data_IF_270823012848
#
_entry.id   IF_270823012848
#
_cell.length_a   1.000
_cell.length_b   1.000
_cell.length_c   1.000
_cell.angle_alpha   90.00
_cell.angle_beta   90.00
_cell.angle_gamma   90.00
#
_symmetry.space_group_name_H-M   'P 1'
#
loop_
_entity.id
_entity.type
_entity.pdbx_description
1 polymer ?
#
# COMPACT_ATOMS: atom_id res chain seq x y z
N UNK A 1 3.30 23.36 22.25
CA UNK A 1 3.84 22.97 23.85
C UNK A 1 2.49 21.52 24.15
N UNK A 2 1.83 22.21 24.00
CA UNK A 2 0.19 20.99 24.58
C UNK A 2 0.47 19.82 23.89
N UNK A 3 0.42 20.34 22.29
CA UNK A 3 0.64 18.48 21.98
C UNK A 3 1.95 17.85 22.11
N UNK A 4 2.94 18.09 22.15
CA UNK A 4 4.15 17.27 22.70
C UNK A 4 3.72 16.54 23.91
N UNK A 5 2.91 16.50 24.25
CA UNK A 5 2.36 15.41 25.29
C UNK A 5 1.98 14.23 24.58
N UNK A 6 1.38 14.68 23.71
CA UNK A 6 0.53 13.28 22.67
C UNK A 6 1.72 12.78 22.43
N UNK A 7 2.53 13.56 21.57
CA UNK A 7 3.55 12.70 20.96
C UNK A 7 4.64 12.15 21.50
N UNK A 8 4.93 12.63 23.28
CA UNK A 8 5.80 12.01 24.20
C UNK A 8 4.97 10.60 24.44
N UNK A 9 3.66 10.44 24.63
CA UNK A 9 2.61 9.65 24.76
C UNK A 9 2.89 8.05 23.86
N UNK A 10 2.11 8.79 22.55
CA UNK A 10 2.57 8.04 21.42
C UNK A 10 4.41 7.27 21.02
N UNK A 11 5.04 8.32 20.87
CA UNK A 11 5.92 7.81 21.55
C UNK A 11 6.40 6.41 22.83
N UNK A 12 5.63 6.42 23.64
CA UNK A 12 5.96 5.50 24.64
C UNK A 12 4.92 4.16 24.65
N UNK A 13 3.48 4.22 24.03
CA UNK A 13 2.66 3.03 23.49
C UNK A 13 3.73 2.40 22.28
N UNK A 14 4.36 2.98 21.42
CA UNK A 14 5.30 2.91 20.25
C UNK A 14 6.61 1.45 20.80
N UNK A 15 7.46 2.11 22.13
CA UNK A 15 8.11 1.70 22.98
C UNK A 15 7.44 0.25 23.34
N UNK A 16 6.66 0.05 23.62
CA UNK A 16 5.71 -1.02 24.22
C UNK A 16 5.34 -1.85 23.38
N UNK A 17 4.23 -1.53 21.86
CA UNK A 17 4.17 -2.21 20.83
C UNK A 17 5.03 -2.77 20.14
N UNK A 18 6.29 -2.00 19.82
CA UNK A 18 7.37 -2.24 18.67
C UNK A 18 8.11 -3.80 19.23
N UNK A 19 8.06 -4.52 18.25
CA UNK A 19 8.35 -6.15 18.59
C UNK A 19 9.21 -6.46 17.20
N UNK A 20 10.23 -5.88 17.33
CA UNK A 20 11.11 -6.79 16.02
C UNK A 20 11.48 -8.04 16.08
N UNK A 21 10.93 -8.95 15.02
CA UNK A 21 11.22 -10.62 14.67
C UNK A 21 12.24 -10.22 13.44
N UNK A 22 12.68 -11.46 13.67
CA UNK A 22 13.40 -12.06 12.42
C UNK A 22 12.57 -12.71 11.45
N UNK A 23 12.55 -11.78 10.04
CA UNK A 23 11.69 -12.26 8.92
C UNK A 23 12.30 -13.76 8.43
N UNK A 24 11.45 -14.72 8.54
CA UNK A 24 11.56 -16.26 8.47
C UNK A 24 11.09 -16.65 6.78
N UNK A 25 11.92 -17.56 5.77
CA UNK A 25 11.32 -17.78 4.66
C UNK A 25 9.62 -18.42 5.56
N UNK A 26 8.68 -18.49 4.32
CA UNK A 26 7.65 -19.27 4.47
C UNK A 26 7.72 -20.60 3.83
N UNK A 27 7.31 -21.66 4.84
CA UNK A 27 7.94 -23.35 4.34
C UNK A 27 6.98 -23.48 2.76
N UNK A 28 5.93 -22.56 2.88
CA UNK A 28 5.77 -23.57 1.16
C UNK A 28 7.18 -22.43 0.17
N UNK A 29 7.02 -21.50 0.83
CA UNK A 29 7.97 -20.69 -0.58
C UNK A 29 9.28 -21.77 -0.68
N UNK A 30 10.39 -21.87 0.21
CA UNK A 30 10.72 -22.73 0.96
C UNK A 30 10.95 -24.47 -0.37
N UNK A 31 9.62 -24.79 -0.14
CA UNK A 31 9.63 -25.78 -1.11
C UNK A 31 9.69 -26.05 -2.30
N UNK A 32 9.36 -24.79 -2.71
CA UNK A 32 8.75 -24.19 -4.20
C UNK A 32 10.50 -24.62 -4.88
N UNK A 33 10.89 -23.02 -3.86
CA UNK A 33 12.42 -22.77 -4.18
C UNK A 33 13.38 -24.05 -4.33
N UNK A 34 13.11 -25.10 -3.80
CA UNK A 34 14.08 -26.76 -3.69
C UNK A 34 13.38 -27.07 -4.65
N UNK A 35 12.14 -27.60 -4.78
CA UNK A 35 12.00 -27.87 -6.40
C UNK A 35 12.19 -27.31 -7.91
N UNK A 36 12.38 -26.11 -7.97
CA UNK A 36 12.62 -25.49 -8.75
C UNK A 36 14.15 -25.68 -9.16
N UNK A 37 14.97 -25.61 -7.44
CA UNK A 37 16.79 -25.99 -8.10
C UNK A 37 16.62 -27.41 -8.04
N UNK A 38 16.04 -28.52 -8.16
CA UNK A 38 15.83 -29.68 -8.46
C UNK A 38 15.26 -30.19 -9.84
N UNK A 39 14.68 -29.41 -10.44
CA UNK A 39 14.31 -29.25 -11.42
C UNK A 39 15.10 -28.93 -12.59
N UNK A 40 15.78 -27.54 -12.15
CA UNK A 40 16.76 -26.53 -12.86
C UNK A 40 17.89 -27.81 -13.10
N UNK A 41 18.40 -28.12 -12.25
CA UNK A 41 19.66 -29.55 -12.25
C UNK A 41 19.49 -30.97 -13.29
N UNK A 42 17.86 -31.05 -12.99
CA UNK A 42 17.38 -32.27 -13.99
C UNK A 42 17.74 -31.57 -15.60
N UNK A 43 17.24 -30.46 -15.65
CA UNK A 43 17.17 -30.19 -17.54
C UNK A 43 18.37 -29.93 -17.72
N UNK A 44 19.64 -29.53 -16.80
CA UNK A 44 20.74 -29.96 -17.36
C UNK A 44 21.93 -31.12 -18.06
N UNK A 45 20.62 -32.26 -17.19
CA UNK A 45 21.02 -33.37 -17.47
C UNK A 45 20.14 -34.37 -18.32
N UNK A 46 19.40 -33.32 -18.95
CA UNK A 46 18.11 -34.30 -19.46
C UNK A 46 18.54 -33.55 -21.19
N UNK A 47 17.69 -34.24 -22.45
CA UNK A 47 17.60 -33.74 -23.64
C UNK A 47 16.22 -34.30 -24.05
N UNK A 48 15.89 -33.83 -25.54
CA UNK A 48 14.82 -33.91 -26.15
C UNK A 48 13.35 -33.62 -25.78
N UNK A 49 12.82 -34.13 -25.56
CA UNK A 49 11.39 -34.43 -25.45
C UNK A 49 10.76 -34.21 -23.44
N UNK A 50 12.25 -34.92 -22.93
CA UNK A 50 11.80 -35.17 -21.31
C UNK A 50 12.53 -33.59 -20.96
N UNK A 51 12.96 -32.94 -21.22
CA UNK A 51 13.52 -31.73 -21.38
C UNK A 51 13.06 -30.93 -21.87
N UNK A 52 11.88 -30.69 -22.45
CA UNK A 52 11.03 -29.49 -22.48
C UNK A 52 9.76 -29.82 -21.39
N UNK A 53 9.25 -30.84 -21.25
CA UNK A 53 8.37 -31.80 -20.05
C UNK A 53 9.10 -31.08 -18.88
N UNK A 54 10.35 -31.17 -18.27
CA UNK A 54 10.80 -30.62 -16.95
C UNK A 54 10.97 -29.05 -17.48
N UNK A 55 11.49 -28.01 -18.25
CA UNK A 55 11.00 -26.99 -18.85
C UNK A 55 9.68 -26.22 -18.11
N UNK A 56 8.80 -27.34 -18.71
CA UNK A 56 7.76 -26.40 -18.41
C UNK A 56 7.38 -26.78 -16.87
N UNK A 57 7.60 -27.91 -16.07
CA UNK A 57 7.40 -27.80 -14.91
C UNK A 57 7.94 -26.45 -14.19
N UNK A 58 9.48 -26.23 -14.76
CA UNK A 58 10.02 -25.38 -13.77
C UNK A 58 9.26 -24.01 -14.10
N UNK A 59 8.67 -23.96 -14.98
CA UNK A 59 7.78 -22.15 -15.31
C UNK A 59 6.67 -22.78 -14.49
N UNK A 60 5.83 -23.45 -14.66
CA UNK A 60 4.90 -23.80 -13.59
C UNK A 60 5.38 -23.61 -12.09
N UNK A 61 6.37 -24.25 -11.53
CA UNK A 61 6.71 -23.96 -10.01
C UNK A 61 7.71 -22.53 -9.68
N UNK A 62 8.13 -22.20 -10.40
CA UNK A 62 8.19 -20.31 -10.60
C UNK A 62 7.36 -19.70 -10.79
N UNK A 63 6.21 -19.65 -11.59
CA UNK A 63 4.82 -19.22 -11.45
C UNK A 63 3.87 -19.23 -10.22
N UNK A 64 4.13 -20.44 -9.58
CA UNK A 64 3.62 -20.27 -8.25
C UNK A 64 4.16 -19.90 -7.04
N UNK A 65 5.82 -19.88 -6.91
CA UNK A 65 6.86 -19.71 -6.15
C UNK A 65 6.56 -17.76 -6.14
N UNK A 66 6.15 -17.11 -7.45
CA UNK A 66 6.20 -15.85 -7.50
C UNK A 66 4.82 -15.04 -6.88
N UNK A 67 3.53 -15.86 -6.78
CA UNK A 67 2.56 -15.99 -6.06
C UNK A 67 2.71 -15.81 -4.30
N UNK A 68 3.74 -16.55 -4.06
CA UNK A 68 3.72 -16.70 -2.51
C UNK A 68 4.59 -15.64 -1.84
N UNK A 69 3.95 -15.32 -0.71
CA UNK A 69 5.18 -14.42 0.26
C UNK A 69 6.48 -15.28 0.56
N UNK A 70 7.70 -14.35 0.62
CA UNK A 70 8.56 -15.13 0.51
C UNK A 70 8.99 -15.21 1.98
N UNK A 71 8.61 -13.93 2.90
CA UNK A 71 8.76 -14.01 4.04
C UNK A 71 7.84 -13.68 4.60
N UNK A 72 7.55 -14.22 5.88
CA UNK A 72 7.17 -13.60 7.15
C UNK A 72 7.54 -13.33 7.92
N UNK A 73 7.18 -12.16 8.42
CA UNK A 73 7.45 -11.59 9.69
C UNK A 73 6.40 -10.73 10.83
N UNK A 74 6.68 -11.52 11.93
CA UNK A 74 5.31 -10.95 12.48
C UNK A 74 5.65 -9.69 13.53
N UNK A 75 6.35 -9.17 12.93
CA UNK A 75 6.78 -7.71 13.64
C UNK A 75 5.44 -6.90 13.67
N UNK A 76 5.46 -6.38 14.98
CA UNK A 76 4.51 -5.57 15.56
C UNK A 76 5.11 -3.74 15.39
N UNK A 77 4.82 -2.67 15.02
CA UNK A 77 5.76 -2.10 14.72
C UNK A 77 4.37 -0.95 14.70
N UNK A 78 4.61 0.31 15.05
CA UNK A 78 3.88 1.44 14.71
C UNK A 78 5.27 2.86 14.27
N UNK A 79 4.33 3.51 12.89
CA UNK A 79 4.40 4.53 12.64
C UNK A 79 3.18 5.80 12.89
N UNK A 80 4.58 7.02 13.43
CA UNK A 80 3.68 8.20 14.16
C UNK A 80 4.01 9.58 13.22
N UNK A 81 2.59 9.84 12.47
CA UNK A 81 3.09 11.38 11.46
C UNK A 81 2.24 12.28 11.72
N UNK A 82 2.44 13.14 12.48
CA UNK A 82 1.31 14.94 13.21
C UNK A 82 2.08 15.35 12.41
N UNK A 83 1.07 16.75 11.96
CA UNK A 83 1.00 17.93 11.36
C UNK A 83 0.29 18.27 11.86
N UNK A 84 0.27 20.08 12.87
CA UNK A 84 -0.89 20.58 13.79
C UNK A 84 -1.66 19.43 14.72
N UNK A 85 -3.19 19.36 14.33
CA UNK A 85 -3.95 18.85 15.30
C UNK A 85 -4.23 17.42 14.63
N UNK A 86 -3.46 17.62 13.10
CA UNK A 86 -4.24 16.08 12.38
C UNK A 86 -2.85 15.25 12.64
N UNK A 87 -3.03 13.78 12.86
CA UNK A 87 -2.14 12.83 13.06
C UNK A 87 -2.93 11.67 12.49
N UNK A 88 -1.75 10.42 12.03
CA UNK A 88 -1.78 9.19 11.35
C UNK A 88 -1.31 8.41 12.14
N UNK A 89 -1.73 7.79 12.16
CA UNK A 89 -0.54 6.15 13.02
C UNK A 89 -0.67 5.13 11.92
N UNK A 90 0.03 4.41 11.44
CA UNK A 90 0.12 3.30 10.86
C UNK A 90 0.37 1.86 11.93
N UNK A 91 -0.18 0.90 11.55
CA UNK A 91 -0.23 -0.54 12.81
C UNK A 91 0.27 -1.25 12.01
N UNK A 92 1.41 -1.88 12.16
CA UNK A 92 1.83 -3.07 11.97
C UNK A 92 1.17 -4.42 12.90
N UNK A 93 0.36 -4.69 12.61
CA UNK A 93 -0.26 -5.50 13.90
C UNK A 93 -1.84 -6.31 13.31
N UNK A 94 -2.98 -6.80 14.04
CA UNK A 94 -4.25 -6.25 14.24
C UNK A 94 -5.43 -5.69 14.92
N UNK A 95 -6.53 -5.85 14.39
CA UNK A 95 -7.65 -4.74 14.18
C UNK A 95 -7.30 -4.41 15.72
N UNK A 96 -7.44 -5.76 16.42
CA UNK A 96 -7.76 -5.55 18.27
C UNK A 96 -6.52 -4.35 18.31
N UNK A 97 -4.98 -4.81 17.64
CA UNK A 97 -4.26 -4.23 18.44
C UNK A 97 -4.52 -1.96 17.83
N UNK A 98 -5.23 -2.11 17.16
CA UNK A 98 -4.97 -0.24 16.90
C UNK A 98 -6.42 -0.13 17.75
N UNK A 99 -7.66 -0.86 17.93
CA UNK A 99 -8.34 -0.66 18.57
C UNK A 99 -8.16 -0.04 19.80
N UNK A 100 -7.31 -1.06 20.77
CA UNK A 100 -6.26 -1.32 22.21
C UNK A 100 -5.67 0.58 22.05
N UNK A 101 -5.28 0.99 20.74
CA UNK A 101 -4.38 2.26 20.37
C UNK A 101 -5.31 3.66 20.83
N UNK A 102 -6.39 3.04 19.51
CA UNK A 102 -7.33 4.36 19.70
C UNK A 102 -8.13 4.10 21.18
N UNK A 103 -8.10 3.62 21.84
CA UNK A 103 -8.90 3.97 22.95
C UNK A 103 -8.08 3.79 24.41
N UNK A 104 -6.57 3.89 24.25
CA UNK A 104 -5.33 4.32 25.11
C UNK A 104 -5.44 5.98 24.40
N UNK A 105 -5.24 5.86 22.95
CA UNK A 105 -5.10 7.39 22.72
C UNK A 105 -6.46 8.85 23.20
N UNK A 106 -7.60 8.21 23.42
CA UNK A 106 -8.98 8.56 23.46
C UNK A 106 -8.95 9.09 25.02
N UNK A 107 -8.57 8.09 25.82
CA UNK A 107 -8.24 8.01 27.18
C UNK A 107 -7.40 9.41 27.61
N UNK A 108 -6.21 9.12 27.36
CA UNK A 108 -5.15 10.29 27.21
C UNK A 108 -5.40 11.52 26.67
N UNK A 109 -6.21 11.60 25.71
CA UNK A 109 -6.90 13.03 25.23
C UNK A 109 -7.59 13.54 25.90
N UNK A 110 -8.60 12.43 26.47
CA UNK A 110 -9.79 13.06 27.32
C UNK A 110 -9.23 13.49 28.92
N UNK A 111 -8.34 12.69 29.56
CA UNK A 111 -7.92 13.11 30.82
C UNK A 111 -6.73 13.90 31.12
N UNK A 112 -5.65 13.88 30.47
CA UNK A 112 -4.86 14.69 30.57
C UNK A 112 -4.54 15.47 29.38
N UNK A 113 -4.78 16.09 28.58
CA UNK A 113 -4.67 17.40 27.58
C UNK A 113 -6.98 18.12 27.94
N UNK A 114 -6.98 17.47 28.85
CA UNK A 114 -8.51 17.68 28.51
C UNK A 114 -9.13 18.06 27.38
N UNK A 115 -8.69 17.57 26.32
CA UNK A 115 -9.65 17.56 25.10
C UNK A 115 -10.47 16.18 24.91
N UNK A 116 -11.11 16.82 22.98
CA UNK A 116 -12.37 15.32 23.10
C UNK A 116 -11.51 15.31 21.80
N UNK A 117 -11.17 13.62 21.62
CA UNK A 117 -10.72 13.48 20.08
C UNK A 117 -12.63 12.95 19.08
N UNK A 118 -12.43 13.56 17.80
CA UNK A 118 -13.71 13.60 17.12
C UNK A 118 -13.60 11.90 16.57
N UNK A 119 -14.47 11.48 17.48
CA UNK A 119 -15.02 9.84 16.67
C UNK A 119 -15.18 9.68 15.31
N UNK A 120 -15.83 10.71 14.71
CA UNK A 120 -16.16 10.13 13.03
C UNK A 120 -14.72 10.37 12.59
N UNK A 121 -14.31 10.97 12.69
CA UNK A 121 -12.79 11.42 12.02
C UNK A 121 -11.85 10.59 12.30
N UNK A 122 -11.47 10.08 13.59
CA UNK A 122 -10.76 9.38 14.35
C UNK A 122 -10.89 7.66 13.61
N UNK A 123 -11.01 7.35 12.09
CA UNK A 123 -11.27 5.85 11.82
C UNK A 123 -10.02 4.70 11.95
N UNK A 124 -10.49 3.52 12.19
CA UNK A 124 -9.56 2.04 12.41
C UNK A 124 -9.46 1.78 10.45
N UNK A 125 -8.64 2.33 9.35
CA UNK A 125 -8.91 2.11 8.11
C UNK A 125 -8.18 0.70 7.74
N UNK A 126 -8.03 -0.47 6.89
CA UNK A 126 -7.37 -1.14 6.22
C UNK A 126 -6.30 -0.44 5.99
N UNK A 127 -5.15 -0.88 5.59
CA UNK A 127 -4.01 -0.79 4.81
C UNK A 127 -4.43 -0.65 3.53
N UNK A 128 -5.21 -1.45 2.86
CA UNK A 128 -5.24 -1.28 1.36
C UNK A 128 -6.66 -0.27 0.75
N UNK A 129 -7.17 0.06 2.21
CA UNK A 129 -8.27 1.43 1.82
C UNK A 129 -7.21 2.38 1.97
N UNK A 130 -7.67 4.39 0.97
CA UNK A 130 -7.17 4.87 1.65
C UNK A 130 -7.76 5.63 2.53
N UNK A 131 -6.97 5.89 3.16
CA UNK A 131 -7.38 6.67 4.37
C UNK A 131 -6.80 8.23 3.72
N UNK A 132 -7.62 9.57 4.45
CA UNK A 132 -7.51 10.66 4.14
C UNK A 132 -6.49 11.18 4.90
N UNK A 133 -5.39 12.18 4.59
CA UNK A 133 -4.47 12.72 5.39
C UNK A 133 -4.15 13.73 4.75
N UNK A 134 -4.23 15.22 5.75
CA UNK A 134 -4.00 16.55 4.82
C UNK A 134 -4.01 16.53 3.40
N UNK A 135 -5.21 16.48 2.98
CA UNK A 135 -5.82 15.94 1.85
C UNK A 135 -5.22 15.30 0.89
N UNK A 136 -4.86 14.41 1.56
CA UNK A 136 -4.01 13.04 0.44
C UNK A 136 -4.53 11.72 1.05
N UNK A 137 -4.99 11.33 0.30
CA UNK A 137 -5.48 9.45 0.09
C UNK A 137 -4.02 8.69 0.33
N UNK A 138 -3.57 8.26 1.66
CA UNK A 138 -2.71 7.48 1.90
C UNK A 138 -3.33 5.39 2.13
N UNK A 139 -1.97 4.91 1.23
CA UNK A 139 -2.80 3.66 1.59
C UNK A 139 -1.35 2.78 1.55
N UNK A 140 -1.23 1.89 1.60
CA UNK A 140 -0.06 0.43 1.69
C UNK A 140 -0.45 0.12 0.20
N UNK A 141 0.69 -0.21 -1.11
CA UNK A 141 0.57 -0.64 -2.26
C UNK A 141 0.24 -2.26 -1.86
N UNK A 142 -0.77 -2.97 -2.16
CA UNK A 142 -0.47 -4.43 -2.53
C UNK A 142 -1.09 -4.58 -3.44
N UNK A 143 0.02 -5.44 -4.50
CA UNK A 143 -0.54 -5.68 -5.75
C UNK A 143 0.28 -7.19 -5.68
N UNK A 144 -0.25 -8.25 -6.40
CA UNK A 144 -0.09 -9.40 -6.75
C UNK A 144 0.37 -9.59 -8.29
N UNK A 145 0.69 -9.02 -8.95
CA UNK A 145 0.70 -9.47 -10.24
C UNK A 145 2.34 -9.34 -10.51
N UNK A 146 2.25 -10.08 -11.27
CA UNK A 146 3.57 -10.34 -12.00
C UNK A 146 3.76 -9.63 -13.09
N UNK A 147 5.11 -8.85 -12.89
CA UNK A 147 5.34 -7.69 -14.05
C UNK A 147 6.19 -8.65 -15.34
N UNK A 148 6.29 -8.59 -16.34
CA UNK A 148 7.50 -8.55 -17.09
C UNK A 148 8.68 -7.66 -16.98
N UNK A 149 9.95 -8.13 -17.15
CA UNK A 149 10.86 -7.43 -16.46
C UNK A 149 12.15 -8.25 -17.93
N UNK A 150 11.94 -7.54 -19.01
CA UNK A 150 12.63 -8.53 -19.95
C UNK A 150 12.71 -9.52 -20.20
N UNK A 151 13.44 -10.58 -20.24
CA UNK A 151 13.12 -12.06 -20.39
C UNK A 151 12.44 -12.66 -19.07
N UNK A 152 12.60 -11.80 -17.63
CA UNK A 152 12.03 -12.56 -16.58
C UNK A 152 10.78 -11.73 -15.97
N UNK A 153 10.09 -12.75 -15.51
CA UNK A 153 9.20 -12.22 -14.35
C UNK A 153 9.27 -11.90 -13.23
N UNK A 154 8.96 -10.96 -12.49
CA UNK A 154 9.23 -9.98 -11.45
C UNK A 154 7.78 -10.03 -10.85
N UNK A 155 7.87 -9.77 -9.22
CA UNK A 155 6.80 -9.46 -8.72
C UNK A 155 6.71 -8.10 -8.26
N UNK A 156 5.08 -7.56 -8.35
CA UNK A 156 5.58 -6.14 -8.36
C UNK A 156 5.55 -5.35 -6.56
N UNK A 157 6.28 -4.39 -6.66
CA UNK A 157 6.82 -4.26 -5.19
C UNK A 157 5.41 -3.76 -4.24
N UNK A 158 5.45 -4.69 -3.36
CA UNK A 158 4.46 -4.38 -2.14
C UNK A 158 5.24 -3.53 -1.00
N UNK A 159 3.93 -3.27 0.10
CA UNK A 159 4.33 -2.32 1.28
C UNK A 159 4.89 -1.41 1.19
N UNK A 160 4.77 -0.78 -0.44
CA UNK A 160 5.15 0.86 -0.27
C UNK A 160 3.89 1.20 -0.36
N UNK A 161 4.02 2.29 0.37
CA UNK A 161 3.14 3.75 0.97
C UNK A 161 2.74 4.13 -0.39
N UNK A 162 1.60 4.78 -1.10
CA UNK A 162 1.15 5.47 -2.11
C UNK A 162 0.77 6.89 -1.22
N UNK A 163 0.90 7.48 -2.13
CA UNK A 163 0.22 8.93 -1.69
C UNK A 163 -0.36 9.52 -2.78
N UNK A 164 -1.74 9.56 -3.12
CA UNK A 164 -2.49 10.12 -4.32
C UNK A 164 -3.79 11.53 -3.73
N UNK A 165 -3.68 11.98 -4.93
CA UNK A 165 -4.99 13.01 -4.86
C UNK A 165 -6.19 12.37 -5.30
N UNK A 166 -6.93 12.53 -3.93
CA UNK A 166 -8.38 12.16 -4.16
C UNK A 166 -9.27 12.74 -5.60
N UNK A 167 -9.17 12.18 -6.41
CA UNK A 167 -9.55 12.34 -7.97
C UNK A 167 -10.95 13.09 -8.18
N UNK A 168 -11.71 12.37 -7.82
CA UNK A 168 -13.56 12.63 -7.45
C UNK A 168 -13.59 14.04 -6.74
N UNK A 169 -12.97 14.54 -5.22
CA UNK A 169 -13.25 15.70 -4.79
C UNK A 169 -12.69 16.78 -4.97
N UNK A 170 -11.29 16.39 -5.59
CA UNK A 170 -10.42 17.89 -5.79
C UNK A 170 -10.56 17.81 -6.91
N UNK A 171 -9.99 16.89 -8.06
CA UNK A 171 -9.54 16.88 -9.60
C UNK A 171 -10.64 16.93 -10.11
N UNK A 172 -11.49 16.27 -10.10
CA UNK A 172 -12.83 16.24 -10.50
C UNK A 172 -13.60 17.85 -10.70
N UNK A 173 -13.36 18.22 -9.35
CA UNK A 173 -14.22 19.24 -8.96
C UNK A 173 -13.54 20.37 -9.23
N UNK A 174 -12.62 20.14 -9.45
CA UNK A 174 -11.36 21.40 -10.13
C UNK A 174 -11.46 21.79 -11.76
N UNK A 175 -11.45 20.09 -12.44
CA UNK A 175 -11.59 20.34 -13.75
C UNK A 175 -13.35 20.41 -14.05
N UNK A 176 -14.50 20.77 -13.21
CA UNK A 176 -15.51 21.13 -13.95
C UNK A 176 -15.81 22.58 -13.47
N UNK A 177 -14.93 22.66 -12.23
CA UNK A 177 -15.21 24.38 -12.06
C UNK A 177 -14.78 25.10 -12.77
N UNK A 178 -13.44 25.17 -13.78
CA UNK A 178 -12.95 25.61 -14.69
C UNK A 178 -13.12 25.06 -16.10
N UNK A 179 -14.43 24.56 -16.26
CA UNK A 179 -14.73 24.59 -17.36
C UNK A 179 -13.99 23.86 -18.29
N UNK A 180 -13.18 22.29 -17.63
CA UNK A 180 -12.26 21.98 -18.73
C UNK A 180 -12.73 20.38 -19.09
N UNK A 181 -13.57 20.20 -18.35
CA UNK A 181 -14.25 19.32 -18.76
C UNK A 181 -16.05 18.95 -18.66
N UNK A 182 -16.20 18.08 -18.95
CA UNK A 182 -18.09 18.38 -19.19
C UNK A 182 -18.08 16.24 -19.04
N UNK A 183 -19.22 16.26 -18.46
CA UNK A 183 -19.93 14.15 -18.14
C UNK A 183 -20.76 14.68 -19.56
N UNK A 184 -20.43 13.19 -20.23
CA UNK A 184 -21.38 12.69 -21.05
C UNK A 184 -22.45 12.29 -20.41
N UNK A 185 -23.20 12.47 -21.10
CA UNK A 185 -24.91 12.27 -20.77
C UNK A 185 -25.16 10.63 -20.95
N UNK A 186 -24.22 10.19 -22.30
CA UNK A 186 -24.88 8.47 -22.72
C UNK A 186 -24.19 7.61 -21.68
N UNK A 187 -22.98 7.87 -20.91
CA UNK A 187 -22.29 6.94 -20.17
C UNK A 187 -21.64 7.89 -18.78
N UNK A 188 -22.03 8.77 -18.07
CA UNK A 188 -21.30 9.50 -17.15
C UNK A 188 -19.16 9.44 -17.11
N UNK A 189 -19.06 9.54 -18.24
CA UNK A 189 -17.45 9.48 -18.38
C UNK A 189 -17.34 10.95 -18.67
N UNK A 190 -15.62 11.59 -18.32
CA UNK A 190 -15.75 12.96 -18.23
C UNK A 190 -15.04 13.25 -19.70
N UNK A 191 -14.66 14.07 -20.43
CA UNK A 191 -15.00 14.70 -22.00
C UNK A 191 -14.19 15.99 -21.46
N UNK A 192 -13.14 16.08 -22.24
CA UNK A 192 -12.98 17.41 -22.30
C UNK A 192 -13.24 17.94 -22.95
N UNK A 193 -13.83 19.70 -22.77
CA UNK A 193 -14.24 20.76 -23.44
C UNK A 193 -12.96 21.03 -24.44
N UNK A 194 -13.60 21.41 -25.61
CA UNK A 194 -12.92 22.06 -26.47
C UNK A 194 -12.50 23.64 -26.55
N UNK A 195 -11.23 23.92 -26.46
CA UNK A 195 -10.53 25.15 -26.16
C UNK A 195 -9.99 26.01 -27.25
N UNK A 196 -10.67 26.29 -27.97
CA UNK A 196 -10.29 27.06 -29.27
C UNK A 196 -8.83 27.83 -28.97
N UNK A 197 -8.73 28.67 -28.18
CA UNK A 197 -7.46 29.06 -27.77
C UNK A 197 -6.47 28.36 -27.45
N UNK A 198 -6.47 26.79 -26.86
CA UNK A 198 -5.18 26.54 -26.76
C UNK A 198 -4.76 25.64 -28.21
N UNK A 199 -6.16 25.32 -29.38
CA UNK A 199 -5.15 25.21 -30.70
C UNK A 199 -4.40 26.45 -31.39
N UNK A 200 -4.61 28.14 -31.18
CA UNK A 200 -3.50 28.47 -31.48
C UNK A 200 -2.65 29.07 -30.67
N UNK A 201 -1.91 28.04 -29.75
CA UNK A 201 -0.62 28.24 -29.46
C UNK A 201 0.38 27.01 -30.18
N UNK A 202 0.56 27.17 -31.90
CA UNK A 202 1.39 26.96 -32.69
C UNK A 202 3.02 27.44 -32.56
N UNK A 203 2.74 28.59 -31.35
CA UNK A 203 4.09 29.68 -31.49
C UNK A 203 4.92 28.86 -30.34
N UNK A 204 4.85 27.74 -30.25
CA UNK A 204 5.99 27.34 -29.50
C UNK A 204 6.80 26.26 -30.05
N UNK A 205 7.64 26.90 -30.85
CA UNK A 205 9.18 26.43 -31.47
C UNK A 205 10.25 26.89 -30.23
#
# INVERSE_FOLDING_TARGET
IYLNELDRHVMKIKKEFDVATKARYTPEYTKLVGLRQRLHNKIKNSNGIEREKLIEEYKTATAQMLKLPAKQCDDKKIKYVRYADDFLIAVNGNRQDCEKIKQELTEFISTTLKMELSQEKTLITHSNTPARFLGYDVRVRRDQQIKPKGKFKTRSMNNKVELSIPFKDRIEKFLFSNGIVKQRSDNGKLEPIHRPQLLNRTDLE
#
